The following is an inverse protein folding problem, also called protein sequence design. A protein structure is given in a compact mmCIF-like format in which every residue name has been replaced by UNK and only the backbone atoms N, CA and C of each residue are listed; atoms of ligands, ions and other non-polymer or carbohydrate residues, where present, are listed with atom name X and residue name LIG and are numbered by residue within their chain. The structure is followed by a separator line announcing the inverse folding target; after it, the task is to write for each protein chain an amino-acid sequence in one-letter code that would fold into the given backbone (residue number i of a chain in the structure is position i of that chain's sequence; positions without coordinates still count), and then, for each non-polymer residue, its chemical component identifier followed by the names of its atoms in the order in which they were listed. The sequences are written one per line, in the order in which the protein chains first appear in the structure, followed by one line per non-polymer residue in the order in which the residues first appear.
data_IF_074523423369
#
_entry.id   IF_074523423369
#
_cell.length_a   1.000
_cell.length_b   1.000
_cell.length_c   1.000
_cell.angle_alpha   90.00
_cell.angle_beta   90.00
_cell.angle_gamma   90.00
#
_symmetry.space_group_name_H-M   'P 1'
#
loop_
_entity.id
_entity.type
_entity.pdbx_description
1 polymer ?
#
# COMPACT_ATOMS: atom_id res chain seq x y z
N UNK A 1 -6.09 27.47 -4.20
CA UNK A 1 -6.59 25.27 -3.18
C UNK A 1 -6.35 24.34 -3.76
N UNK A 2 -5.56 23.09 -3.64
CA UNK A 2 -5.43 22.38 -4.70
C UNK A 2 -6.43 21.20 -4.01
N UNK A 3 -7.26 21.12 -5.38
CA UNK A 3 -7.68 20.06 -5.77
C UNK A 3 -7.74 19.79 -6.75
N UNK A 4 -6.70 18.56 -7.05
CA UNK A 4 -6.27 18.09 -8.59
C UNK A 4 -5.16 17.29 -8.22
N UNK A 5 -5.14 16.15 -7.55
CA UNK A 5 -4.29 14.85 -7.58
C UNK A 5 -4.53 14.01 -8.68
N UNK A 6 -5.58 14.40 -9.41
CA UNK A 6 -6.01 13.01 -10.61
C UNK A 6 -5.72 14.01 -11.86
N UNK A 7 -4.63 14.83 -11.94
CA UNK A 7 -4.32 14.96 -13.44
C UNK A 7 -3.03 14.61 -13.69
N UNK A 8 -2.16 13.77 -13.03
CA UNK A 8 -1.04 13.14 -12.92
C UNK A 8 -1.18 11.87 -13.41
N UNK A 9 -2.12 11.62 -14.96
CA UNK A 9 -2.64 10.44 -15.45
C UNK A 9 -1.77 11.05 -16.75
N UNK A 10 -0.76 10.01 -17.27
CA UNK A 10 0.03 9.73 -18.35
C UNK A 10 0.05 11.76 -19.51
N UNK A 11 0.95 12.17 -18.97
CA UNK A 11 2.09 12.60 -20.41
C UNK A 11 3.48 12.08 -20.27
N UNK A 12 3.94 11.60 -21.33
CA UNK A 12 5.41 11.45 -21.53
C UNK A 12 6.28 10.00 -20.89
N UNK A 13 7.04 9.35 -22.76
CA UNK A 13 8.23 8.98 -22.86
C UNK A 13 8.49 7.72 -22.28
N UNK A 14 7.97 6.30 -22.98
CA UNK A 14 8.95 5.43 -23.28
C UNK A 14 9.93 4.56 -21.82
N UNK A 15 9.61 4.29 -20.72
CA UNK A 15 10.17 2.72 -20.51
C UNK A 15 9.47 1.79 -20.10
N UNK A 16 8.89 0.75 -21.14
CA UNK A 16 8.49 -0.35 -21.15
C UNK A 16 9.04 -1.62 -19.93
N UNK A 17 8.28 -1.65 -18.39
CA UNK A 17 8.33 -2.55 -17.86
C UNK A 17 6.75 -3.19 -18.02
N UNK A 18 6.69 -4.15 -18.75
CA UNK A 18 5.77 -5.34 -18.78
C UNK A 18 5.76 -5.80 -17.39
N UNK A 19 5.32 -4.87 -16.09
CA UNK A 19 4.80 -5.65 -14.54
C UNK A 19 3.44 -4.33 -14.86
N UNK A 20 2.50 -5.66 -14.16
CA UNK A 20 1.08 -5.34 -13.76
C UNK A 20 1.53 -4.36 -12.44
N UNK A 21 1.20 -3.10 -12.63
CA UNK A 21 0.53 -1.92 -11.80
C UNK A 21 0.07 -2.48 -11.16
N UNK A 22 -0.09 -3.89 -10.37
CA UNK A 22 0.20 -4.07 -8.81
C UNK A 22 -0.13 -3.31 -8.20
N UNK A 23 -0.88 -1.68 -7.98
CA UNK A 23 -0.35 -1.33 -6.28
C UNK A 23 0.23 -1.59 -5.53
N UNK A 24 1.48 -2.02 -5.11
CA UNK A 24 1.89 -2.40 -4.04
C UNK A 24 1.08 -2.29 -2.60
N UNK A 25 0.87 -3.81 -1.93
CA UNK A 25 -0.54 -3.13 -0.47
C UNK A 25 0.22 -1.87 0.34
N UNK A 26 1.51 -1.56 0.59
CA UNK A 26 2.10 -0.78 1.23
C UNK A 26 1.52 0.95 0.55
N UNK A 27 1.65 0.80 -0.69
CA UNK A 27 1.38 2.11 -1.25
C UNK A 27 0.00 2.51 -1.14
N UNK A 28 -1.15 1.43 -1.16
CA UNK A 28 -2.39 1.57 -1.11
C UNK A 28 -2.69 1.81 0.24
N UNK A 29 -2.10 1.34 1.31
CA UNK A 29 -2.49 2.02 2.95
C UNK A 29 -1.84 3.29 2.92
N UNK A 30 -0.63 4.15 2.44
CA UNK A 30 0.00 5.15 2.17
C UNK A 30 -1.56 5.74 1.52
N UNK A 31 -1.80 5.73 0.19
CA UNK A 31 -2.70 6.88 -0.58
C UNK A 31 -3.75 6.48 0.72
N UNK A 32 -4.43 5.23 0.92
CA UNK A 32 -5.66 5.20 1.97
C UNK A 32 -5.77 6.59 2.90
N UNK A 33 -4.48 6.77 3.58
CA UNK A 33 -4.31 7.56 5.05
C UNK A 33 -4.39 6.69 6.04
N UNK A 34 -4.01 5.03 5.69
CA UNK A 34 -4.65 4.04 6.87
C UNK A 34 -2.94 3.96 7.60
N UNK A 35 -1.86 4.23 6.67
CA UNK A 35 -0.68 4.14 7.22
C UNK A 35 0.09 5.48 6.51
N UNK A 36 1.43 5.73 7.52
CA UNK A 36 1.80 6.86 7.08
C UNK A 36 2.89 6.33 6.34
N UNK A 37 3.58 6.92 5.61
CA UNK A 37 4.97 6.69 4.86
C UNK A 37 6.12 6.50 5.59
N UNK A 38 6.17 7.15 6.62
CA UNK A 38 7.53 6.66 7.77
C UNK A 38 7.18 5.66 8.22
N UNK A 39 5.94 4.93 9.05
CA UNK A 39 5.17 3.79 9.75
C UNK A 39 5.91 2.50 8.67
N UNK A 40 5.38 3.01 7.42
CA UNK A 40 5.74 2.00 6.35
C UNK A 40 6.75 1.60 5.89
N UNK A 41 8.28 2.56 6.07
CA UNK A 41 9.21 2.71 6.05
C UNK A 41 9.73 1.82 6.98
N UNK A 42 9.08 1.45 8.11
CA UNK A 42 9.83 1.20 9.36
C UNK A 42 9.62 -0.29 9.57
N UNK A 43 8.08 -0.30 9.24
CA UNK A 43 7.64 -1.94 8.82
C UNK A 43 7.89 -2.92 7.81
N UNK A 44 8.23 -2.60 6.68
CA UNK A 44 9.64 -2.71 5.55
C UNK A 44 10.57 -3.26 6.15
N UNK A 45 11.29 -2.05 6.51
CA UNK A 45 12.71 -2.60 7.72
C UNK A 45 12.69 -3.70 8.16
N UNK A 46 11.40 -3.77 9.59
CA UNK A 46 11.20 -4.71 10.24
C UNK A 46 11.03 -6.67 9.39
N UNK A 47 10.43 -6.18 8.47
CA UNK A 47 10.18 -7.47 7.70
C UNK A 47 11.31 -7.82 6.75
N UNK A 48 12.30 -7.19 6.71
CA UNK A 48 13.78 -7.74 6.16
C UNK A 48 14.49 -8.43 7.04
N UNK A 49 14.36 -8.50 8.16
CA UNK A 49 14.85 -9.12 9.24
C UNK A 49 13.92 -9.91 9.97
N UNK A 50 12.94 -10.03 9.72
CA UNK A 50 11.07 -11.13 10.00
C UNK A 50 11.00 -11.63 9.61
N UNK A 51 10.54 -13.32 9.65
CA UNK A 51 9.85 -13.85 8.43
C UNK A 51 8.09 -13.60 8.53
N UNK A 52 8.02 -12.60 9.14
CA UNK A 52 6.67 -12.12 9.22
C UNK A 52 6.33 -11.68 7.77
N UNK A 53 4.92 -11.30 7.22
CA UNK A 53 4.25 -10.26 6.66
C UNK A 53 3.99 -9.04 6.86
N UNK A 54 4.37 -8.49 5.87
CA UNK A 54 3.86 -6.74 6.15
C UNK A 54 2.87 -6.27 6.79
N UNK A 55 1.12 -7.11 6.73
CA UNK A 55 0.13 -6.82 6.82
C UNK A 55 0.40 -7.84 8.67
N UNK A 56 0.99 -8.80 8.60
CA UNK A 56 1.19 -8.91 10.46
C UNK A 56 2.22 -8.09 11.14
N UNK A 57 3.21 -7.56 10.51
CA UNK A 57 3.69 -6.32 10.89
C UNK A 57 2.84 -5.10 11.51
N UNK A 58 2.22 -4.93 10.65
CA UNK A 58 1.54 -3.89 11.23
C UNK A 58 -0.02 -3.78 12.10
N UNK A 59 -0.30 -5.04 11.62
CA UNK A 59 -1.45 -5.61 13.35
C UNK A 59 -0.55 -5.94 14.51
N UNK A 60 0.25 -6.26 14.75
CA UNK A 60 1.11 -6.96 15.88
C UNK A 60 1.85 -5.35 16.35
N UNK A 61 1.90 -4.29 15.47
CA UNK A 61 2.03 -3.00 15.83
C UNK A 61 0.95 -1.97 16.08
N UNK A 62 -0.11 -2.80 16.21
CA UNK A 62 -1.45 -2.03 15.92
C UNK A 62 -1.46 -0.54 15.28
N UNK A 63 -0.70 -0.70 13.82
CA UNK A 63 -1.55 0.40 13.33
C UNK A 63 -2.12 -0.32 12.12
N UNK A 64 -2.78 -1.54 12.52
CA UNK A 64 -3.55 -1.71 11.33
C UNK A 64 -4.57 -2.59 12.01
N UNK A 65 -5.90 -2.82 12.02
CA UNK A 65 -6.58 -3.74 12.32
C UNK A 65 -6.58 -4.57 11.52
N UNK A 66 -7.07 -5.99 11.62
CA UNK A 66 -7.69 -7.21 10.52
C UNK A 66 -8.46 -6.52 9.83
N UNK A 67 -9.62 -5.88 10.27
CA UNK A 67 -10.29 -5.57 9.58
C UNK A 67 -10.47 -4.37 8.22
N UNK A 68 -9.17 -3.83 8.70
CA UNK A 68 -8.46 -2.27 7.54
C UNK A 68 -7.58 -3.18 6.92
N UNK A 69 -7.13 -3.85 7.17
CA UNK A 69 -6.24 -4.80 6.42
C UNK A 69 -7.01 -5.71 5.15
N UNK A 70 -8.35 -6.51 6.00
CA UNK A 70 -8.75 -6.98 4.85
C UNK A 70 -9.90 -6.05 3.64
N UNK A 71 -10.14 -5.12 4.05
CA UNK A 71 -10.89 -4.32 3.20
C UNK A 71 -9.81 -3.92 2.43
N UNK A 72 -8.70 -3.66 2.44
CA UNK A 72 -7.17 -3.15 1.73
C UNK A 72 -7.07 -3.86 0.86
N UNK A 73 -7.11 -5.55 1.16
CA UNK A 73 -6.72 -6.47 0.56
C UNK A 73 -8.19 -7.00 -1.17
N UNK A 74 -9.40 -7.11 -0.52
CA UNK A 74 -10.39 -7.13 -1.14
C UNK A 74 -10.79 -6.12 -2.35
N UNK A 75 -10.05 -4.68 -1.92
CA UNK A 75 -9.92 -3.82 -2.86
C UNK A 75 -8.96 -4.30 -3.62
N UNK A 76 -7.29 -4.56 -3.29
CA UNK A 76 -6.64 -4.88 -4.00
C UNK A 76 -7.18 -6.11 -5.44
N UNK A 77 -7.75 -6.95 -4.75
CA UNK A 77 -8.15 -8.82 -5.75
C UNK A 77 -9.08 -8.11 -6.24
N UNK A 78 -9.96 -7.39 -6.16
CA UNK A 78 -11.46 -7.24 -6.81
C UNK A 78 -12.07 -7.94 -5.77
N UNK A 79 -11.90 -8.79 -5.18
CA UNK A 79 -13.22 -9.51 -4.32
C UNK A 79 -13.96 -9.35 -3.46
N UNK A 80 -15.18 -9.15 -3.31
CA UNK A 80 -15.81 -8.95 -2.03
C UNK A 80 -15.29 -9.65 -0.55
N UNK A 81 -15.69 -8.43 0.03
CA UNK A 81 -15.64 -8.85 1.72
C UNK A 81 -16.22 -9.60 2.30
#
# INVERSE_FOLDING_TARGET
GPRRNFEVIFVSQEKETNGQFRFKLGDLLVSTGLLSEEDLKRALSEQKYSKKRLGEILIGKQLLTERQLAEVLSRQLRIPL
#
